data_IF_577206361711
#
_entry.id   IF_577206361711
#
_cell.length_a   1.000
_cell.length_b   1.000
_cell.length_c   1.000
_cell.angle_alpha   90.00
_cell.angle_beta   90.00
_cell.angle_gamma   90.00
#
_symmetry.space_group_name_H-M   'P 1'
#
loop_
_entity.id
_entity.type
_entity.pdbx_description
1 polymer ?
#
# COMPACT_ATOMS: atom_id res chain seq x y z
N UNK A 1 -8.96 10.50 -4.90
CA UNK A 1 -7.62 9.79 -5.77
C UNK A 1 -6.35 10.10 -5.15
N UNK A 2 -4.70 9.58 -4.93
CA UNK A 2 -3.95 9.94 -4.30
C UNK A 2 -3.52 11.08 -5.25
N UNK A 3 -3.03 12.48 -4.47
CA UNK A 3 -2.38 13.55 -4.47
C UNK A 3 -1.02 13.16 -5.39
N UNK A 4 -0.35 13.75 -6.04
CA UNK A 4 0.91 13.29 -6.15
C UNK A 4 1.89 13.15 -5.06
N UNK A 5 1.87 14.19 -3.52
CA UNK A 5 2.80 14.02 -2.53
C UNK A 5 2.00 13.41 -1.93
N UNK A 6 1.45 12.09 -2.10
CA UNK A 6 0.98 10.68 -1.52
C UNK A 6 1.61 9.97 -2.49
N UNK A 7 1.91 9.65 -3.46
CA UNK A 7 2.61 8.57 -4.19
C UNK A 7 4.40 8.75 -3.73
N UNK A 8 4.60 7.25 -3.66
CA UNK A 8 6.09 7.01 -3.82
C UNK A 8 6.60 6.64 -5.76
N UNK A 9 7.39 7.75 -5.99
CA UNK A 9 7.96 7.49 -7.25
C UNK A 9 8.99 7.21 -7.85
N UNK A 10 10.05 7.27 -6.83
CA UNK A 10 11.77 6.51 -7.23
C UNK A 10 11.61 4.92 -7.11
N UNK A 11 12.08 4.17 -7.61
CA UNK A 11 12.92 2.59 -7.09
C UNK A 11 13.61 2.44 -6.13
N UNK A 12 14.42 3.46 -5.56
CA UNK A 12 15.50 3.44 -4.45
C UNK A 12 14.38 3.94 -2.77
N UNK A 13 13.17 4.03 -3.53
CA UNK A 13 12.12 4.49 -1.83
C UNK A 13 11.62 3.50 -2.06
N UNK A 14 11.25 2.74 -3.47
CA UNK A 14 10.34 1.32 -3.17
C UNK A 14 11.63 -0.06 -2.71
N UNK A 15 12.20 -0.08 -2.67
CA UNK A 15 13.40 -0.82 -1.89
C UNK A 15 13.63 -0.24 -0.77
N UNK A 16 13.47 0.67 -0.59
CA UNK A 16 13.85 0.70 1.05
C UNK A 16 13.00 0.41 1.92
N UNK A 17 11.55 0.88 1.35
CA UNK A 17 10.15 0.24 2.35
C UNK A 17 10.26 -1.11 2.31
N UNK A 18 10.29 -1.84 1.35
CA UNK A 18 10.55 -3.42 1.43
C UNK A 18 11.52 -4.02 1.86
N UNK A 19 12.64 -3.39 1.67
CA UNK A 19 14.03 -3.90 2.59
C UNK A 19 13.24 -3.86 4.30
N UNK A 20 13.52 -2.98 4.35
CA UNK A 20 13.34 -2.15 5.88
C UNK A 20 11.91 -2.01 6.68
N UNK A 21 10.95 -2.08 6.10
CA UNK A 21 9.71 -1.84 6.51
C UNK A 21 9.09 -3.40 6.87
N UNK A 22 7.95 -2.91 8.11
CA UNK A 22 7.43 -3.87 8.74
C UNK A 22 6.66 -4.61 7.02
N UNK A 23 6.56 -5.99 7.52
CA UNK A 23 5.59 -6.87 6.17
C UNK A 23 4.62 -7.33 6.84
N UNK A 24 3.23 -7.09 6.09
CA UNK A 24 1.98 -8.09 6.39
C UNK A 24 1.18 -8.59 4.85
N UNK A 25 1.06 -10.07 5.24
CA UNK A 25 0.90 -10.67 4.00
C UNK A 25 -0.80 -11.15 4.74
N UNK A 26 -1.41 -10.72 3.38
CA UNK A 26 -2.91 -11.18 3.16
C UNK A 26 -3.11 -11.89 2.14
N UNK A 27 -4.13 -11.86 1.82
CA UNK A 27 -4.66 -13.14 1.06
C UNK A 27 -4.53 -12.44 -0.67
N UNK A 28 -4.37 -11.46 -0.78
CA UNK A 28 -4.46 -10.78 -1.74
C UNK A 28 -3.37 -9.63 -2.39
N UNK A 29 -2.49 -9.34 -1.24
CA UNK A 29 -2.09 -8.68 -0.91
C UNK A 29 -0.61 -8.95 -0.02
N UNK A 30 0.41 -8.27 -0.31
CA UNK A 30 1.39 -7.82 0.53
C UNK A 30 1.96 -6.52 0.44
N UNK A 31 1.95 -5.81 2.10
CA UNK A 31 1.66 -4.66 2.74
C UNK A 31 3.12 -4.07 3.23
N UNK A 32 4.19 -3.28 3.17
CA UNK A 32 5.58 -3.03 3.71
C UNK A 32 5.03 -1.59 4.21
N UNK A 33 5.62 -1.39 5.46
CA UNK A 33 5.20 0.01 6.19
C UNK A 33 6.26 0.38 6.83
N UNK A 34 6.48 1.65 6.81
CA UNK A 34 8.26 2.19 7.57
C UNK A 34 7.17 3.54 7.37
N UNK A 35 7.52 3.59 9.09
CA UNK A 35 7.05 4.99 9.81
C UNK A 35 8.52 5.75 9.35
N UNK A 36 8.26 6.92 9.63
CA UNK A 36 9.56 8.34 9.11
C UNK A 36 8.96 9.23 10.21
N UNK A 37 10.04 9.61 11.05
CA UNK A 37 10.07 11.41 11.73
C UNK A 37 9.74 12.42 11.06
N UNK A 38 9.56 12.12 9.59
CA UNK A 38 9.07 13.52 8.62
C UNK A 38 8.10 13.79 8.89
N UNK A 39 7.96 15.40 9.20
CA UNK A 39 6.41 15.81 8.60
C UNK A 39 6.59 16.56 7.01
N UNK A 40 5.54 15.42 7.10
CA UNK A 40 4.73 14.99 5.43
C UNK A 40 3.97 14.62 5.01
N UNK A 41 2.79 14.60 4.46
CA UNK A 41 1.80 13.60 4.26
C UNK A 41 2.26 11.62 3.72
N UNK A 42 2.01 11.21 4.31
CA UNK A 42 1.84 9.73 3.97
C UNK A 42 1.69 9.15 2.82
N UNK A 43 2.79 8.20 2.46
CA UNK A 43 3.25 7.83 0.55
C UNK A 43 3.04 6.23 0.17
N UNK A 44 2.21 6.44 -1.05
CA UNK A 44 2.03 4.84 -1.02
C UNK A 44 3.06 4.72 -2.35
N UNK A 45 3.08 3.38 -2.50
CA UNK A 45 3.60 2.94 -4.04
C UNK A 45 2.95 1.30 -4.24
N UNK A 46 3.14 1.22 -5.36
CA UNK A 46 2.33 0.05 -5.80
C UNK A 46 3.41 -1.18 -6.58
N UNK A 47 3.42 -2.35 -6.14
CA UNK A 47 3.93 -3.02 -7.16
C UNK A 47 2.97 -4.00 -7.82
N UNK A 48 2.85 -4.25 -9.22
CA UNK A 48 1.88 -5.64 -9.90
C UNK A 48 2.85 -5.57 -10.92
N UNK A 49 2.73 -6.43 -10.81
CA UNK A 49 3.63 -7.60 -11.67
C UNK A 49 2.85 -8.28 -12.51
N UNK A 50 4.11 -8.63 -13.76
CA UNK A 50 3.35 -9.65 -14.53
C UNK A 50 2.32 -11.01 -14.30
N UNK A 51 2.74 -11.53 -13.07
CA UNK A 51 1.97 -12.80 -12.67
C UNK A 51 0.56 -12.28 -12.23
N UNK A 52 0.10 -10.92 -11.91
CA UNK A 52 -1.21 -10.51 -11.78
C UNK A 52 -1.85 -10.52 -13.04
N UNK A 53 -1.50 -10.60 -14.08
CA UNK A 53 -2.56 -10.38 -15.54
C UNK A 53 -1.45 -9.63 -16.44
N UNK A 54 -2.31 -9.42 -17.45
CA UNK A 54 -2.18 -8.24 -18.90
C UNK A 54 -1.89 -7.06 -18.14
N UNK A 55 -1.28 -6.20 -18.99
CA UNK A 55 -1.30 -4.81 -18.75
C UNK A 55 -2.60 -4.02 -18.44
N UNK A 56 -3.99 -4.63 -19.34
CA UNK A 56 -5.19 -3.67 -18.77
C UNK A 56 -5.73 -4.69 -17.44
N UNK A 57 -5.26 -5.54 -16.66
CA UNK A 57 -5.38 -6.48 -15.71
C UNK A 57 -4.99 -5.84 -14.74
N UNK A 58 -3.62 -5.88 -14.72
CA UNK A 58 -2.97 -4.75 -13.40
C UNK A 58 -3.01 -3.39 -13.44
N UNK A 59 -3.59 -2.75 -14.69
CA UNK A 59 -3.81 -1.06 -14.64
C UNK A 59 -5.53 -0.86 -13.31
N UNK A 60 -6.06 -1.95 -13.45
CA UNK A 60 -7.71 -2.40 -13.09
C UNK A 60 -6.86 -2.51 -11.41
N UNK A 61 -6.07 -3.68 -11.02
CA UNK A 61 -5.42 -3.62 -9.91
C UNK A 61 -4.73 -2.14 -9.47
N UNK A 62 -4.29 -1.11 -10.34
CA UNK A 62 -3.60 0.16 -9.64
C UNK A 62 -4.78 0.54 -9.54
N UNK A 63 -5.61 1.10 -10.31
CA UNK A 63 -6.89 1.86 -9.70
C UNK A 63 -7.54 1.31 -8.63
N UNK A 64 -7.27 -0.19 -8.26
CA UNK A 64 -8.70 -0.69 -7.41
C UNK A 64 -7.75 -0.05 -6.06
N UNK A 65 -6.27 0.04 -5.84
CA UNK A 65 -5.43 -0.19 -4.83
C UNK A 65 -4.80 1.38 -4.53
N UNK A 66 -5.20 2.45 -5.57
CA UNK A 66 -4.83 3.63 -5.22
C UNK A 66 -6.09 4.48 -4.81
N UNK A 67 -6.96 3.86 -5.30
CA UNK A 67 -9.11 4.21 -4.07
C UNK A 67 -8.53 3.69 -3.21
N UNK A 68 -8.21 2.67 -2.82
CA UNK A 68 -8.45 1.95 -1.63
C UNK A 68 -7.44 2.85 -0.24
N UNK A 69 -6.12 2.98 -1.26
CA UNK A 69 -5.41 4.04 -0.28
C UNK A 69 -5.97 5.36 -0.23
N UNK A 70 -6.86 5.81 -0.90
CA UNK A 70 -7.18 7.36 -1.10
C UNK A 70 -8.55 7.17 0.34
N UNK A 71 -9.01 6.10 0.13
CA UNK A 71 -10.07 6.75 1.23
C UNK A 71 -9.52 6.20 2.73
N UNK A 72 -7.92 5.45 2.84
CA UNK A 72 -7.41 5.28 4.10
C UNK A 72 -6.53 6.34 4.61
N UNK A 73 -6.28 7.44 3.84
CA UNK A 73 -5.11 8.12 3.90
C UNK A 73 -5.07 9.03 5.34
N UNK A 74 -6.82 9.34 5.66
CA UNK A 74 -7.24 9.96 6.91
C UNK A 74 -6.55 9.22 8.47
N UNK A 75 -6.39 7.88 7.93
CA UNK A 75 -6.29 7.06 9.12
C UNK A 75 -4.54 6.91 8.89
N UNK A 76 -3.40 6.76 8.03
CA UNK A 76 -2.05 6.69 8.35
C UNK A 76 -1.35 8.11 8.81
N UNK A 77 -0.63 7.22 9.26
CA UNK A 77 -0.02 8.58 10.23
C UNK A 77 1.29 9.14 9.30
N UNK A 78 1.26 10.54 9.29
CA UNK A 78 2.17 11.12 8.19
C UNK A 78 3.59 10.77 8.56
N UNK A 79 4.27 10.66 7.07
CA UNK A 79 5.71 10.52 7.32
C UNK A 79 5.61 9.08 7.04
N UNK A 80 4.29 8.09 7.00
CA UNK A 80 4.99 6.72 6.45
C UNK A 80 4.88 6.90 5.20
N UNK A 81 5.74 5.93 4.58
CA UNK A 81 5.85 5.20 3.34
C UNK A 81 5.33 4.18 3.36
N UNK A 82 4.36 3.24 2.46
CA UNK A 82 3.54 2.59 2.22
C UNK A 82 3.91 1.68 1.27
N UNK A 83 4.12 -0.02 0.72
CA UNK A 83 4.11 -0.07 -0.21
C UNK A 83 3.45 -1.46 -0.34
N UNK A 84 2.22 -1.74 -1.42
CA UNK A 84 1.33 -2.91 -1.55
C UNK A 84 1.72 -3.79 -2.70
N UNK A 85 2.04 -4.82 -2.69
CA UNK A 85 2.45 -5.51 -3.38
C UNK A 85 0.94 -6.29 -3.93
N UNK A 86 0.69 -6.38 -4.94
CA UNK A 86 -0.62 -7.12 -5.34
C UNK A 86 -0.04 -8.90 -5.70
N UNK A 87 -0.75 -9.49 -4.65
CA UNK A 87 -0.21 -10.80 -5.49
C UNK A 87 -1.72 -11.92 -6.56
N UNK A 88 -1.20 -12.51 -7.36
CA UNK A 88 -1.69 -12.81 -8.57
C UNK A 88 -3.31 -12.98 -8.22
N UNK A 89 -3.45 -13.17 -7.15
CA UNK A 89 -5.15 -13.70 -6.66
C UNK A 89 -5.85 -12.16 -6.43
N UNK A 90 -5.02 -11.21 -6.43
CA UNK A 90 -5.49 -9.51 -6.64
C UNK A 90 -6.60 -9.37 -7.99
N UNK A 91 -5.99 -10.12 -9.29
CA UNK A 91 -6.87 -10.23 -10.25
C UNK A 91 -8.36 -10.50 -10.10
N UNK A 92 -9.05 -11.45 -9.09
CA UNK A 92 -9.63 -11.82 -9.16
C UNK A 92 -10.30 -10.98 -7.71
N UNK A 93 -9.75 -10.79 -7.27
CA UNK A 93 -10.60 -9.73 -5.81
C UNK A 93 -11.16 -8.59 -6.29
N UNK A 94 -12.55 -8.19 -5.51
CA UNK A 94 -13.23 -7.02 -5.94
C UNK A 94 -12.90 -5.88 -4.73
N UNK A 95 -13.31 -5.01 -5.06
CA UNK A 95 -12.94 -3.62 -4.06
C UNK A 95 -12.89 -3.80 -3.10
N UNK A 96 -13.83 -4.26 -2.60
CA UNK A 96 -14.17 -4.72 -1.00
C UNK A 96 -13.37 -5.44 -0.17
N UNK A 97 -12.93 -6.75 -0.78
CA UNK A 97 -11.79 -7.34 -0.40
C UNK A 97 -10.41 -6.49 -0.05
N UNK A 98 -9.93 -6.07 -1.42
CA UNK A 98 -8.65 -4.91 -1.27
C UNK A 98 -8.99 -4.05 -0.23
N UNK A 99 -9.85 -3.57 0.24
CA UNK A 99 -10.03 -2.30 0.66
C UNK A 99 -10.30 -3.15 2.41
N UNK A 100 -10.57 -4.26 2.58
CA UNK A 100 -10.62 -4.92 4.14
C UNK A 100 -9.33 -4.85 4.58
N UNK A 101 -8.52 -5.24 3.44
CA UNK A 101 -6.93 -5.79 3.68
C UNK A 101 -6.22 -4.76 4.18
N UNK A 102 -6.37 -3.91 2.79
CA UNK A 102 -5.49 -2.38 3.24
C UNK A 102 -5.83 -1.87 4.53
N UNK A 103 -7.25 -1.43 5.18
CA UNK A 103 -7.89 -0.64 6.29
C UNK A 103 -7.38 -1.51 7.32
N UNK A 104 -7.59 -2.54 7.62
CA UNK A 104 -7.31 -3.47 8.78
C UNK A 104 -6.01 -3.34 8.91
N UNK A 105 -5.11 -3.52 8.17
CA UNK A 105 -3.56 -3.38 8.03
C UNK A 105 -2.62 -2.01 8.17
N UNK A 106 -3.48 -0.75 7.84
CA UNK A 106 -3.17 0.25 8.46
C UNK A 106 -3.45 0.91 9.85
N UNK A 107 -4.79 -0.04 10.24
CA UNK A 107 -5.21 0.34 11.48
C UNK A 107 -4.36 -0.15 12.54
N UNK A 108 -4.32 -1.69 12.29
CA UNK A 108 -3.18 -2.19 13.11
C UNK A 108 -1.56 -1.71 13.10
N UNK A 109 -1.05 -1.33 11.93
CA UNK A 109 0.14 -0.46 12.26
C UNK A 109 0.61 0.81 13.00
N UNK A 110 -0.96 1.70 13.07
CA UNK A 110 -1.52 2.46 13.91
C UNK A 110 -0.73 2.20 15.02
N UNK A 111 -1.22 1.08 15.49
CA UNK A 111 -2.12 0.71 17.02
C UNK A 111 -0.42 0.28 17.23
N UNK A 112 0.20 -0.97 16.70
CA UNK A 112 1.42 -0.97 16.83
C UNK A 112 2.49 0.15 16.91
N UNK A 113 2.54 1.11 16.84
CA UNK A 113 3.31 2.94 16.39
C UNK A 113 3.06 3.15 17.94
N UNK A 114 1.88 2.96 18.55
CA UNK A 114 1.75 3.49 19.57
C UNK A 114 2.28 2.53 20.88
N UNK A 115 2.47 1.66 20.80
CA UNK A 115 3.46 0.46 21.48
C UNK A 115 4.60 0.53 21.57
N UNK A 116 5.21 0.87 20.45
CA UNK A 116 6.22 1.01 20.27
C UNK A 116 7.14 2.25 20.85
#
# INVERSE_FOLDING_TARGET
MLARGNRITRGAEYKAVVRGGARCAAAHTVTYVVATAEDRPARFGFIVSKQVGSAVTRNTVRRRLKAVCAEALPQVRPGADVVIRALPSAAAADFAALRTEAVSYTHLRAHETVLD
#
